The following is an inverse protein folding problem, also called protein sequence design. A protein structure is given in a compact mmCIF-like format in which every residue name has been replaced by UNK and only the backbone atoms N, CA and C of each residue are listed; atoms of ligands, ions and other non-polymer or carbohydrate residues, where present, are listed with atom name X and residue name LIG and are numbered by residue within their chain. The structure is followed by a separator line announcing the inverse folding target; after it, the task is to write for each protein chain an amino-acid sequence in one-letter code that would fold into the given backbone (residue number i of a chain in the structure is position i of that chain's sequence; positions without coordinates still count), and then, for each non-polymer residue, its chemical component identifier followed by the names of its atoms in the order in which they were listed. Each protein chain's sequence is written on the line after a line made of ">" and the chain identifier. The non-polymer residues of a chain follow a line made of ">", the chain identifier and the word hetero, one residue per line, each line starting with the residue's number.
data_IF_129697014235
#
_entry.id   IF_129697014235
#
_cell.length_a   1.000
_cell.length_b   1.000
_cell.length_c   1.000
_cell.angle_alpha   90.00
_cell.angle_beta   90.00
_cell.angle_gamma   90.00
#
_symmetry.space_group_name_H-M   'P 1'
#
loop_
_entity.id
_entity.type
_entity.pdbx_description
1 polymer ?
#
# COMPACT_ATOMS: atom_id res chain seq x y z
N UNK A 1 -13.29 -10.46 7.51
CA UNK A 1 -12.73 -9.12 6.40
C UNK A 1 -11.26 -10.07 5.86
N UNK A 2 -11.05 -9.89 4.70
CA UNK A 2 -9.54 -10.53 3.73
C UNK A 2 -8.93 -9.29 3.74
N UNK A 3 -7.71 -9.44 3.72
CA UNK A 3 -6.28 -8.68 3.48
C UNK A 3 -5.58 -8.87 2.03
N UNK A 4 -5.70 -8.46 1.13
CA UNK A 4 -4.78 -8.14 0.26
C UNK A 4 -3.33 -7.53 -0.02
N UNK A 5 -2.09 -7.45 0.41
CA UNK A 5 -1.22 -6.52 -0.02
C UNK A 5 -0.33 -6.21 -1.48
N UNK A 6 -0.68 -6.27 -2.36
CA UNK A 6 0.38 -5.84 -3.65
C UNK A 6 1.55 -4.55 -3.37
N UNK A 7 2.39 -5.74 -3.25
CA UNK A 7 4.05 -4.44 -3.06
C UNK A 7 4.35 -4.12 -4.01
N UNK A 8 4.00 -4.71 -5.58
CA UNK A 8 4.51 -4.56 -6.99
C UNK A 8 3.17 -5.32 -7.61
N UNK A 9 3.08 -4.29 -8.93
CA UNK A 9 2.32 -4.61 -9.97
C UNK A 9 3.64 -5.46 -10.88
N UNK A 10 3.36 -6.99 -10.90
CA UNK A 10 4.39 -7.88 -12.14
C UNK A 10 3.39 -8.73 -13.40
N UNK A 11 3.58 -8.86 -14.14
CA UNK A 11 2.74 -10.16 -14.80
C UNK A 11 2.06 -11.08 -14.08
N UNK A 12 3.00 -11.59 -13.14
CA UNK A 12 2.13 -12.05 -12.31
C UNK A 12 0.96 -11.86 -11.10
N UNK A 13 0.85 -11.11 -11.09
CA UNK A 13 0.21 -10.32 -9.91
C UNK A 13 -1.38 -10.34 -10.17
N UNK A 14 -1.51 -10.58 -10.99
CA UNK A 14 -3.55 -11.05 -11.56
C UNK A 14 -3.70 -12.53 -10.72
N UNK A 15 -2.67 -13.49 -11.43
CA UNK A 15 -3.07 -15.02 -10.93
C UNK A 15 -3.05 -14.60 -9.92
N UNK A 16 -2.13 -14.51 -8.71
CA UNK A 16 -1.37 -14.15 -7.32
C UNK A 16 -2.33 -13.43 -6.74
N UNK A 17 -3.08 -12.62 -6.81
CA UNK A 17 -4.23 -12.00 -6.55
C UNK A 17 -5.45 -12.86 -6.79
N UNK A 18 -5.82 -13.03 -7.68
CA UNK A 18 -7.07 -14.38 -8.02
C UNK A 18 -7.22 -15.30 -7.05
N UNK A 19 -5.82 -15.99 -7.20
CA UNK A 19 -5.55 -16.94 -6.41
C UNK A 19 -5.55 -17.14 -4.70
N UNK A 20 -4.80 -15.70 -4.24
CA UNK A 20 -5.01 -15.32 -2.66
C UNK A 20 -6.96 -15.10 -2.95
N UNK A 21 -7.71 -14.34 -3.19
CA UNK A 21 -8.90 -13.83 -3.54
C UNK A 21 -9.88 -14.91 -3.05
N UNK A 22 -9.72 -15.71 -4.16
CA UNK A 22 -10.73 -17.21 -4.29
C UNK A 22 -10.19 -17.75 -2.67
N UNK A 23 -9.08 -18.03 -2.22
CA UNK A 23 -8.83 -18.53 -1.05
C UNK A 23 -9.95 -18.09 0.12
N UNK A 24 -8.91 -16.61 0.30
CA UNK A 24 -10.04 -15.51 1.13
C UNK A 24 -11.67 -15.87 1.33
N UNK A 25 -12.39 -16.14 -0.23
CA UNK A 25 -13.20 -16.31 -0.14
C UNK A 25 -13.82 -17.24 0.26
N UNK A 26 -13.15 -18.54 0.02
CA UNK A 26 -13.18 -19.69 0.39
C UNK A 26 -13.11 -19.92 1.80
N UNK A 27 -12.86 -18.95 3.19
CA UNK A 27 -12.58 -18.76 4.23
C UNK A 27 -13.83 -17.92 4.78
N UNK A 28 -14.90 -17.55 3.80
CA UNK A 28 -15.65 -16.64 4.22
C UNK A 28 -15.56 -15.21 3.81
N UNK A 29 -15.05 -14.92 3.46
CA UNK A 29 -14.33 -13.12 3.17
C UNK A 29 -15.59 -12.47 2.52
N UNK A 30 -16.30 -11.52 3.15
CA UNK A 30 -17.60 -10.68 2.63
C UNK A 30 -16.95 -9.52 2.17
N UNK A 31 -15.65 -9.20 3.06
CA UNK A 31 -14.94 -7.63 2.52
C UNK A 31 -13.37 -7.95 2.66
N UNK A 32 -12.92 -7.25 1.25
CA UNK A 32 -11.36 -7.71 1.23
C UNK A 32 -10.74 -5.91 1.33
N UNK A 33 -9.56 -6.01 1.44
CA UNK A 33 -9.10 -4.98 1.57
C UNK A 33 -7.42 -5.14 1.06
N UNK A 34 -7.69 -4.09 -0.44
CA UNK A 34 -6.29 -3.81 -1.23
C UNK A 34 -5.64 -2.61 -0.55
N UNK A 35 -4.54 -3.00 0.11
CA UNK A 35 -3.05 -2.52 0.09
C UNK A 35 -2.28 -2.25 -0.74
N UNK A 36 -2.20 -1.03 -0.83
CA UNK A 36 -1.66 -0.64 -2.13
C UNK A 36 -0.13 0.29 -1.38
N UNK A 37 0.18 0.75 -0.40
CA UNK A 37 0.74 1.69 0.34
C UNK A 37 2.34 1.04 0.19
N UNK A 38 2.77 1.88 -0.34
CA UNK A 38 4.01 2.14 -0.90
C UNK A 38 4.64 1.30 -2.50
N UNK A 39 3.12 1.08 -2.88
CA UNK A 39 3.32 0.24 -4.48
C UNK A 39 3.44 1.54 -5.64
N UNK A 40 5.16 1.69 -5.60
CA UNK A 40 5.14 2.28 -7.09
C UNK A 40 4.28 1.81 -8.38
N UNK A 41 3.43 1.09 -8.44
CA UNK A 41 3.27 0.71 -9.13
C UNK A 41 3.60 -0.73 -10.26
N UNK A 42 3.35 -0.51 -11.64
CA UNK A 42 4.18 -1.71 -12.46
C UNK A 42 3.65 -1.75 -13.80
N UNK A 43 3.61 -2.87 -13.93
CA UNK A 43 2.10 -3.62 -15.50
C UNK A 43 0.76 -3.11 -15.19
N UNK A 44 0.57 -2.32 -16.00
CA UNK A 44 -0.82 -1.42 -16.30
C UNK A 44 -1.72 -2.70 -16.49
N UNK A 45 -1.48 -3.38 -17.07
CA UNK A 45 -2.52 -4.47 -17.73
C UNK A 45 -2.85 -5.64 -16.41
N UNK A 46 -2.11 -5.42 -15.32
CA UNK A 46 -2.70 -6.38 -14.08
C UNK A 46 -3.39 -5.55 -13.45
N UNK A 47 -2.85 -4.01 -13.09
CA UNK A 47 -3.76 -3.12 -12.69
C UNK A 47 -5.38 -3.11 -13.40
N UNK A 48 -5.20 -3.53 -14.60
CA UNK A 48 -6.69 -3.66 -14.61
C UNK A 48 -7.39 -4.52 -14.59
N UNK A 49 -7.08 -5.98 -15.23
CA UNK A 49 -7.55 -7.36 -14.51
C UNK A 49 -7.97 -7.15 -13.11
N UNK A 50 -6.93 -6.69 -12.38
CA UNK A 50 -7.33 -6.95 -10.72
C UNK A 50 -8.59 -5.89 -10.46
N UNK A 51 -8.86 -4.65 -11.75
CA UNK A 51 -9.89 -3.61 -11.04
C UNK A 51 -10.87 -4.21 -11.69
N UNK A 52 -11.23 -5.06 -13.35
CA UNK A 52 -12.01 -5.82 -13.42
C UNK A 52 -13.03 -6.53 -12.65
N UNK A 53 -11.96 -7.98 -11.89
CA UNK A 53 -12.59 -8.27 -10.61
C UNK A 53 -13.55 -7.67 -9.82
N UNK A 54 -13.81 -6.60 -9.87
CA UNK A 54 -14.64 -6.14 -9.01
C UNK A 54 -15.72 -5.12 -9.85
N UNK A 55 -15.49 -4.92 -10.64
CA UNK A 55 -16.28 -3.59 -11.50
C UNK A 55 -16.96 -4.44 -12.71
N UNK A 56 -19.16 -3.81 -12.59
CA UNK A 56 -19.87 -5.01 -13.51
C UNK A 56 -19.27 -4.43 -15.16
N UNK A 57 -19.79 -5.30 -16.02
CA UNK A 57 -20.05 -4.75 -17.16
C UNK A 57 -19.75 -3.45 -17.59
N UNK A 58 -18.73 -3.57 -19.26
CA UNK A 58 -19.08 -2.11 -19.56
C UNK A 58 -18.09 -0.69 -18.54
N UNK A 59 -18.13 -1.39 -17.02
CA UNK A 59 -17.48 0.08 -16.34
C UNK A 59 -16.16 0.50 -17.20
N UNK A 60 -15.92 1.31 -17.36
CA UNK A 60 -14.48 2.29 -17.51
C UNK A 60 -13.44 1.76 -16.58
N UNK A 61 -12.06 1.64 -16.47
CA UNK A 61 -11.42 1.24 -15.73
C UNK A 61 -10.43 2.56 -15.59
N UNK A 62 -9.91 2.71 -16.88
CA UNK A 62 -8.72 3.48 -17.31
C UNK A 62 -8.30 4.52 -18.75
N UNK A 63 -8.57 5.19 -19.27
CA UNK A 63 -8.28 5.65 -20.36
C UNK A 63 -7.21 6.47 -20.81
N UNK A 64 -6.73 5.98 -21.90
CA UNK A 64 -5.05 6.23 -22.38
C UNK A 64 -5.57 7.46 -23.11
N UNK A 65 -4.64 9.16 -22.93
CA UNK A 65 -4.86 10.15 -24.21
C UNK A 65 -3.55 10.60 -24.50
N UNK A 66 -2.85 10.81 -25.40
CA UNK A 66 -1.32 11.30 -26.22
C UNK A 66 -1.74 12.58 -26.83
N UNK A 67 -0.73 13.55 -26.86
CA UNK A 67 -1.12 14.25 -27.96
C UNK A 67 -1.07 13.78 -29.57
N UNK A 68 -0.07 12.92 -29.71
CA UNK A 68 -0.15 12.38 -30.94
C UNK A 68 -0.87 10.77 -30.98
N UNK A 69 -1.45 10.18 -29.84
CA UNK A 69 -1.84 8.82 -29.82
C UNK A 69 -3.47 8.69 -29.49
N UNK A 70 -4.33 8.19 -30.17
CA UNK A 70 -5.73 8.54 -29.98
C UNK A 70 -5.75 7.70 -28.30
N UNK A 71 -7.18 8.22 -28.22
CA UNK A 71 -8.01 7.73 -26.69
C UNK A 71 -8.10 6.61 -27.14
N UNK A 72 -7.21 5.79 -25.90
CA UNK A 72 -7.75 4.40 -25.98
C UNK A 72 -8.71 4.11 -24.49
N UNK A 73 -9.48 3.15 -24.62
CA UNK A 73 -10.40 3.03 -23.53
C UNK A 73 -10.16 1.50 -22.77
N UNK A 74 -9.81 1.56 -21.47
CA UNK A 74 -10.26 -0.05 -20.68
C UNK A 74 -11.22 0.20 -19.76
N UNK A 75 -12.28 -1.04 -20.57
CA UNK A 75 -13.53 -1.18 -19.64
C UNK A 75 -12.85 -2.89 -18.72
N UNK A 76 -14.00 -3.24 -18.16
CA UNK A 76 -14.24 -4.13 -17.72
C UNK A 76 -15.39 -5.24 -18.32
N UNK A 77 -14.83 -6.24 -17.98
CA UNK A 77 -15.67 -7.07 -18.91
C UNK A 77 -15.85 -8.08 -18.12
N UNK A 78 -17.73 -8.31 -18.59
CA UNK A 78 -18.71 -9.42 -17.65
C UNK A 78 -17.98 -10.65 -17.55
N UNK A 79 -17.78 -11.01 -15.93
CA UNK A 79 -17.74 -11.77 -15.23
C UNK A 79 -16.69 -11.58 -14.15
N UNK A 80 -16.72 -10.49 -13.00
CA UNK A 80 -16.03 -10.08 -12.12
C UNK A 80 -16.14 -10.87 -11.00
N UNK A 81 -15.05 -11.83 -10.25
CA UNK A 81 -15.29 -12.65 -9.06
C UNK A 81 -15.46 -12.12 -8.03
N UNK A 82 -15.17 -11.07 -7.58
CA UNK A 82 -15.75 -10.03 -6.33
C UNK A 82 -16.19 -8.68 -6.57
N UNK A 83 -17.49 -8.98 -7.76
CA UNK A 83 -18.33 -8.09 -7.65
C UNK A 83 -19.30 -7.81 -6.78
N UNK A 84 -19.60 -8.90 -5.95
CA UNK A 84 -20.45 -8.89 -4.92
C UNK A 84 -19.89 -9.05 -3.62
N UNK A 85 -18.54 -8.76 -3.11
CA UNK A 85 -17.19 -8.20 -2.59
C UNK A 85 -17.16 -6.93 -2.03
N UNK A 86 -17.66 -6.67 -0.53
CA UNK A 86 -17.76 -5.24 -0.58
C UNK A 86 -15.74 -5.04 -0.43
N UNK A 87 -15.11 -3.92 -1.05
CA UNK A 87 -14.02 -3.28 -1.03
C UNK A 87 -13.38 -2.09 -0.51
N UNK A 88 -12.20 -2.06 -0.16
CA UNK A 88 -11.91 -1.06 0.66
C UNK A 88 -10.04 -0.86 0.03
N UNK A 89 -9.67 0.15 -0.92
CA UNK A 89 -8.44 0.97 -1.02
C UNK A 89 -7.56 1.39 -0.08
N UNK A 90 -6.40 0.80 0.67
CA UNK A 90 -5.34 1.54 1.74
C UNK A 90 -4.26 2.12 0.09
N UNK A 91 -4.21 3.83 0.54
CA UNK A 91 -3.08 4.33 0.06
C UNK A 91 -2.01 5.09 0.68
N UNK A 92 -1.03 5.59 -0.01
CA UNK A 92 -0.21 6.55 0.39
C UNK A 92 0.93 7.38 -0.75
N UNK A 93 1.19 7.98 -0.30
CA UNK A 93 2.44 9.21 -0.98
C UNK A 93 3.87 8.12 -2.12
N UNK A 94 3.49 6.60 -1.05
CA UNK A 94 4.49 5.97 -2.51
C UNK A 94 3.68 5.14 -3.18
N UNK A 95 2.22 4.96 -3.39
CA UNK A 95 1.46 4.52 -4.37
C UNK A 95 1.47 5.19 -5.50
N UNK A 96 2.11 4.88 -6.45
CA UNK A 96 2.06 5.48 -7.46
C UNK A 96 1.27 4.57 -9.25
N UNK A 97 1.41 4.91 -10.17
CA UNK A 97 0.92 4.34 -11.42
C UNK A 97 0.09 3.61 -11.76
N UNK A 98 -0.07 2.18 -11.22
CA UNK A 98 -0.34 1.21 -11.86
C UNK A 98 -1.43 1.18 -10.44
N UNK A 99 -1.01 1.06 -9.34
CA UNK A 99 -2.09 1.56 -7.83
C UNK A 99 -2.54 2.63 -7.79
N UNK A 100 -2.49 3.55 -9.31
CA UNK A 100 -3.50 4.95 -8.71
C UNK A 100 -4.26 4.55 -10.03
N UNK A 101 -4.47 3.47 -10.80
CA UNK A 101 -5.52 3.09 -11.88
C UNK A 101 -6.23 2.51 -11.14
N UNK A 102 -5.80 1.36 -10.07
CA UNK A 102 -6.66 0.48 -9.43
C UNK A 102 -7.30 1.65 -8.30
N UNK A 103 -6.83 2.38 -7.75
CA UNK A 103 -7.30 2.85 -6.87
C UNK A 103 -8.20 4.21 -7.51
N UNK A 104 -7.86 4.42 -8.33
CA UNK A 104 -8.99 5.67 -9.63
C UNK A 104 -10.25 5.04 -10.24
N UNK A 105 -9.87 3.59 -10.53
CA UNK A 105 -11.15 2.84 -10.96
C UNK A 105 -11.87 2.60 -10.74
N UNK A 106 -11.54 1.99 -9.26
CA UNK A 106 -12.81 1.42 -8.03
C UNK A 106 -13.58 2.84 -7.20
N UNK A 107 -12.74 4.36 -6.99
CA UNK A 107 -13.02 5.07 -6.41
C UNK A 107 -14.22 6.11 -7.19
N UNK A 108 -14.11 6.05 -8.73
CA UNK A 108 -14.70 6.83 -9.51
C UNK A 108 -16.03 5.91 -10.13
N UNK A 109 -15.63 4.80 -9.82
CA UNK A 109 -17.24 4.05 -10.17
C UNK A 109 -17.88 3.68 -8.45
N UNK A 110 -17.64 4.44 -7.88
CA UNK A 110 -18.03 4.06 -6.65
C UNK A 110 -18.30 3.01 -5.72
N UNK A 111 -17.51 2.08 -6.27
CA UNK A 111 -16.86 0.43 -5.92
C UNK A 111 -16.14 0.41 -4.52
N UNK A 112 -14.94 1.41 -4.30
CA UNK A 112 -14.05 1.37 -2.99
C UNK A 112 -14.48 2.82 -2.40
N UNK A 113 -14.27 2.87 -1.12
CA UNK A 113 -13.48 4.33 -0.34
C UNK A 113 -12.42 3.97 -0.86
N UNK A 114 -11.38 4.98 -0.46
CA UNK A 114 -10.21 5.13 -0.53
C UNK A 114 -9.66 5.70 0.61
N UNK A 115 -8.78 5.06 1.52
CA UNK A 115 -8.26 5.20 2.29
C UNK A 115 -6.91 5.56 2.45
N UNK A 116 -6.06 6.57 3.79
CA UNK A 116 -4.90 7.07 3.31
C UNK A 116 -4.29 8.15 3.50
N UNK A 117 -3.73 8.49 2.49
CA UNK A 117 -3.05 9.67 2.01
C UNK A 117 -3.10 9.81 0.50
N UNK A 118 -2.98 11.04 -0.06
CA UNK A 118 -2.70 11.45 -1.65
C UNK A 118 -1.69 10.32 -1.54
N UNK A 119 -1.75 9.52 -3.11
CA UNK A 119 -0.99 9.05 -3.78
C UNK A 119 0.08 9.86 -4.45
N UNK A 120 0.94 8.80 -5.31
CA UNK A 120 2.00 10.04 -5.77
C UNK A 120 1.55 11.16 -7.00
N UNK A 121 0.76 10.68 -7.69
CA UNK A 121 0.61 10.78 -9.07
C UNK A 121 1.08 11.32 -10.21
N UNK A 122 1.46 9.97 -10.77
CA UNK A 122 2.38 9.38 -11.58
C UNK A 122 1.23 8.45 -12.88
N UNK A 123 0.66 9.84 -13.49
CA UNK A 123 0.03 9.54 -14.79
C UNK A 123 0.44 9.21 -16.23
N UNK A 124 1.70 8.84 -16.28
CA UNK A 124 2.36 9.26 -17.33
C UNK A 124 2.16 7.50 -17.97
N UNK A 125 1.89 7.43 -19.32
CA UNK A 125 2.41 6.49 -19.90
C UNK A 125 3.87 5.99 -20.87
N UNK A 126 4.58 5.45 -20.47
CA UNK A 126 6.00 5.26 -21.07
C UNK A 126 6.18 3.85 -22.10
N UNK A 127 6.15 3.88 -23.01
CA UNK A 127 6.25 3.16 -24.41
C UNK A 127 7.70 2.50 -23.92
N UNK A 128 8.71 1.75 -24.37
CA UNK A 128 10.15 1.30 -24.53
C UNK A 128 10.09 0.59 -26.15
N UNK A 129 10.97 1.52 -26.97
CA UNK A 129 11.87 1.09 -28.37
C UNK A 129 13.05 0.58 -27.99
N UNK A 130 13.36 -0.62 -28.71
CA UNK A 130 14.61 -1.14 -28.41
C UNK A 130 15.84 -0.85 -30.04
N UNK A 131 16.62 -0.48 -30.03
CA UNK A 131 17.57 0.18 -30.98
C UNK A 131 18.39 -0.79 -31.46
N UNK A 132 18.89 -1.23 -32.86
CA UNK A 132 19.99 -2.31 -33.45
C UNK A 132 21.25 -2.69 -32.23
N UNK A 133 21.53 -1.43 -31.58
CA UNK A 133 22.78 -1.44 -30.99
C UNK A 133 22.87 -1.56 -29.25
N UNK A 134 21.82 -2.05 -29.29
CA UNK A 134 21.57 -2.72 -27.72
C UNK A 134 20.67 -1.75 -26.72
N UNK A 135 20.64 -0.53 -27.34
CA UNK A 135 20.28 0.62 -26.36
C UNK A 135 18.72 0.39 -26.48
N UNK A 136 18.18 1.26 -25.55
CA UNK A 136 16.60 1.55 -25.24
C UNK A 136 15.99 2.81 -25.25
N UNK A 137 15.25 3.41 -26.01
CA UNK A 137 14.40 4.67 -25.67
C UNK A 137 13.48 4.31 -24.89
N UNK A 138 13.28 5.05 -23.81
CA UNK A 138 11.82 4.82 -23.08
C UNK A 138 11.44 6.18 -23.55
N UNK A 139 9.97 6.52 -23.68
CA UNK A 139 9.30 7.57 -24.45
C UNK A 139 8.28 8.06 -23.21
N UNK A 140 7.42 9.03 -22.78
CA UNK A 140 6.22 9.49 -22.55
C UNK A 140 5.38 9.80 -23.99
N UNK A 141 3.99 8.62 -24.32
CA UNK A 141 3.60 8.65 -25.00
C UNK A 141 1.98 9.29 -24.76
N UNK A 142 1.71 8.86 -23.89
CA UNK A 142 0.36 9.83 -23.63
C UNK A 142 0.30 9.80 -22.01
N UNK A 143 -0.88 10.37 -21.52
CA UNK A 143 -1.42 10.07 -20.01
C UNK A 143 -2.42 9.03 -19.41
N UNK A 144 -2.29 8.35 -18.37
CA UNK A 144 -3.72 8.12 -18.18
C UNK A 144 -5.32 9.11 -17.23
N UNK A 145 -6.14 8.62 -17.45
CA UNK A 145 -6.97 9.42 -16.62
C UNK A 145 -8.15 8.24 -16.22
N UNK A 146 -8.70 8.75 -15.29
CA UNK A 146 -9.41 7.78 -14.57
C UNK A 146 -11.05 8.13 -15.53
N UNK A 147 -12.30 6.93 -14.93
CA UNK A 147 -13.50 6.81 -14.96
C UNK A 147 -14.30 8.49 -15.15
N UNK A 148 -13.95 9.00 -14.23
CA UNK A 148 -14.65 10.46 -13.85
C UNK A 148 -14.04 11.47 -15.00
N UNK A 149 -13.01 11.07 -15.66
CA UNK A 149 -12.21 12.38 -16.78
C UNK A 149 -10.99 13.04 -16.27
N UNK A 150 -10.81 12.55 -14.69
CA UNK A 150 -9.50 13.23 -14.08
C UNK A 150 -8.39 12.72 -14.51
N UNK A 151 -7.17 13.61 -14.60
CA UNK A 151 -5.74 13.67 -14.84
C UNK A 151 -5.08 13.21 -13.71
N UNK A 152 -4.65 12.39 -13.09
CA UNK A 152 -3.84 12.20 -11.99
C UNK A 152 -2.44 12.83 -12.23
N UNK A 153 -1.91 13.15 -13.04
CA UNK A 153 -0.49 13.85 -13.35
C UNK A 153 -0.01 14.97 -12.48
N UNK A 154 0.42 14.70 -11.58
CA UNK A 154 0.78 15.94 -10.85
C UNK A 154 2.03 16.84 -11.47
N UNK A 155 2.31 17.94 -11.65
CA UNK A 155 2.99 18.54 -12.07
C UNK A 155 4.96 18.37 -12.48
N UNK A 156 5.15 18.46 -13.62
CA UNK A 156 6.91 18.38 -13.60
C UNK A 156 7.32 19.11 -14.68
N UNK A 157 6.89 20.48 -14.92
CA UNK A 157 7.18 21.53 -16.04
C UNK A 157 8.51 22.22 -15.10
N UNK A 158 8.72 22.07 -14.00
CA UNK A 158 10.31 22.73 -13.12
C UNK A 158 11.14 21.74 -13.09
N UNK A 159 11.18 20.54 -13.84
CA UNK A 159 11.72 19.58 -14.03
C UNK A 159 12.03 18.14 -13.21
N UNK A 160 13.04 17.57 -13.46
CA UNK A 160 12.91 16.62 -12.69
C UNK A 160 12.78 16.31 -10.76
N UNK A 161 13.84 16.99 -10.82
CA UNK A 161 14.25 17.65 -9.36
C UNK A 161 13.10 18.01 -8.68
N UNK A 162 12.40 19.34 -8.91
CA UNK A 162 11.06 19.37 -8.07
C UNK A 162 10.02 18.29 -8.31
N UNK A 163 10.03 18.01 -9.29
CA UNK A 163 9.17 16.72 -9.46
C UNK A 163 9.09 15.63 -8.63
N UNK A 164 10.43 15.33 -7.68
CA UNK A 164 10.41 14.31 -6.58
C UNK A 164 10.68 14.97 -5.19
N UNK A 165 11.11 16.22 -5.16
CA UNK A 165 10.89 16.99 -4.21
C UNK A 165 10.11 17.46 -3.49
N UNK A 166 8.72 17.64 -4.73
CA UNK A 166 7.35 17.93 -4.00
C UNK A 166 6.76 17.22 -2.85
N UNK A 167 7.23 15.59 -3.03
CA UNK A 167 6.64 15.01 -2.03
C UNK A 167 7.70 15.69 -0.78
N UNK A 168 8.70 15.92 -0.30
CA UNK A 168 9.41 16.80 0.58
C UNK A 168 8.35 17.78 0.80
N UNK A 169 7.95 18.51 -0.09
CA UNK A 169 7.51 19.66 -0.15
C UNK A 169 6.17 19.53 1.25
N UNK A 170 5.22 18.57 0.78
CA UNK A 170 3.99 17.67 1.03
C UNK A 170 4.43 17.48 2.89
N UNK A 171 5.35 17.02 2.80
CA UNK A 171 6.07 16.81 4.14
C UNK A 171 5.83 17.91 5.09
N UNK A 172 7.04 18.77 4.54
CA UNK A 172 7.30 19.86 5.34
C UNK A 172 6.11 20.69 5.36
N UNK A 173 4.92 20.57 4.57
CA UNK A 173 3.97 21.66 4.67
C UNK A 173 2.97 20.86 5.70
N UNK A 174 2.65 19.45 6.11
CA UNK A 174 1.97 18.25 7.36
C UNK A 174 0.80 17.84 6.14
N UNK A 175 1.11 17.81 5.07
CA UNK A 175 -0.05 17.13 4.50
C UNK A 175 -0.34 15.25 4.58
N UNK A 176 0.61 14.74 5.48
CA UNK A 176 0.68 13.88 6.08
C UNK A 176 0.06 13.70 7.63
N UNK A 177 0.02 14.62 7.86
CA UNK A 177 -0.51 14.91 9.59
C UNK A 177 -2.48 15.28 9.66
N UNK A 178 -2.53 15.97 8.66
CA UNK A 178 -3.61 16.72 8.43
C UNK A 178 -4.47 16.85 6.66
N UNK A 179 -5.77 16.50 7.06
CA UNK A 179 -6.54 16.37 5.29
C UNK A 179 -6.58 18.07 5.09
N UNK A 180 -6.21 18.92 5.59
CA UNK A 180 -6.67 20.17 5.46
C UNK A 180 -5.49 21.22 4.39
N UNK A 181 -4.03 19.99 4.60
CA UNK A 181 -2.86 20.94 4.38
C UNK A 181 -2.78 20.52 2.81
N UNK A 182 -3.59 19.75 2.02
CA UNK A 182 -3.53 19.26 0.62
C UNK A 182 -3.86 20.54 -0.06
N UNK A 183 -2.84 20.88 -0.82
CA UNK A 183 -3.16 21.86 -1.75
C UNK A 183 -3.86 21.58 -3.44
N UNK A 184 -4.62 20.71 -3.04
CA UNK A 184 -5.49 20.66 -4.23
C UNK A 184 -6.89 21.64 -4.27
N UNK A 185 -6.17 22.80 -5.06
CA UNK A 185 -7.77 23.65 -5.15
C UNK A 185 -8.82 22.99 -5.79
N UNK A 186 -10.02 24.13 -5.12
CA UNK A 186 -10.98 22.90 -5.35
C UNK A 186 -11.76 23.61 -7.29
N UNK A 187 -10.33 24.00 -8.32
CA UNK A 187 -10.47 24.26 -9.81
C UNK A 187 -10.32 23.08 -10.13
N UNK A 188 -9.74 21.60 -9.52
CA UNK A 188 -9.74 20.31 -10.29
C UNK A 188 -10.75 19.53 -9.88
N UNK A 189 -11.64 19.94 -9.64
CA UNK A 189 -13.58 19.39 -9.12
C UNK A 189 -13.73 18.08 -10.22
N UNK A 190 -13.96 17.08 -10.05
CA UNK A 190 -14.56 15.74 -10.77
C UNK A 190 -15.54 15.29 -9.99
N UNK A 191 -16.73 14.13 -10.71
CA UNK A 191 -17.52 13.69 -10.00
C UNK A 191 -17.47 12.21 -10.16
N UNK A 192 -17.61 11.02 -9.67
CA UNK A 192 -17.42 9.77 -9.32
C UNK A 192 -19.17 9.78 -10.24
N UNK A 193 -19.40 8.21 -10.77
CA UNK A 193 -20.80 8.20 -11.50
C UNK A 193 -21.50 8.41 -10.66
N UNK A 194 -21.40 8.60 -9.29
CA UNK A 194 -22.64 8.70 -8.48
C UNK A 194 -22.84 9.74 -7.79
N UNK A 195 -22.04 10.98 -7.97
CA UNK A 195 -22.06 12.41 -8.18
C UNK A 195 -21.18 12.87 -6.78
N UNK A 196 -20.29 11.87 -6.25
CA UNK A 196 -19.21 12.15 -4.81
C UNK A 196 -18.24 13.18 -5.55
N UNK A 197 -17.81 14.33 -5.23
CA UNK A 197 -16.93 14.77 -5.63
C UNK A 197 -15.25 14.16 -5.16
N UNK A 198 -14.94 13.97 -6.29
CA UNK A 198 -12.99 13.96 -6.24
C UNK A 198 -12.45 14.69 -7.06
N UNK A 199 -11.04 15.33 -6.81
CA UNK A 199 -9.95 16.12 -7.45
C UNK A 199 -9.04 15.42 -8.37
N UNK A 200 -8.82 15.85 -9.47
CA UNK A 200 -7.16 16.10 -9.93
C UNK A 200 -6.39 16.37 -10.12
N UNK A 201 -5.79 16.34 -10.87
CA UNK A 201 -3.57 16.97 -10.86
C UNK A 201 -2.73 16.70 -9.53
N UNK A 202 -2.70 15.76 -9.25
CA UNK A 202 -1.34 15.54 -8.38
C UNK A 202 -1.53 14.25 -7.63
N UNK A 203 -2.25 13.33 -7.95
CA UNK A 203 -2.53 11.66 -7.41
C UNK A 203 -3.94 11.41 -7.39
N UNK A 204 -4.56 9.98 -6.58
CA UNK A 204 -5.38 9.98 -6.17
C UNK A 204 -5.55 10.51 -4.49
N UNK A 205 -6.52 11.43 -4.03
CA UNK A 205 -7.15 11.86 -3.06
C UNK A 205 -7.74 10.79 -2.64
N UNK A 206 -7.87 10.16 -1.05
CA UNK A 206 -8.60 9.48 -0.19
C UNK A 206 -9.57 10.24 -0.01
N UNK A 207 -10.94 8.92 0.53
CA UNK A 207 -11.90 9.45 0.68
C UNK A 207 -12.00 9.62 2.28
N UNK A 208 -11.12 8.94 2.97
CA UNK A 208 -11.07 8.61 4.39
C UNK A 208 -9.56 9.04 4.68
N UNK A 209 -9.04 10.08 4.68
CA UNK A 209 -7.36 10.66 5.57
C UNK A 209 -7.82 9.55 6.44
N UNK A 210 -6.31 9.42 6.32
CA UNK A 210 -5.47 8.51 7.61
C UNK A 210 -3.86 9.39 8.42
N UNK A 211 -4.28 9.88 9.00
CA UNK A 211 -2.80 10.40 9.40
C UNK A 211 -1.62 9.60 9.41
N UNK A 212 -0.34 9.99 8.73
CA UNK A 212 1.12 8.86 9.65
C UNK A 212 1.15 9.18 10.95
N UNK A 213 0.84 7.65 11.76
CA UNK A 213 1.23 7.71 13.39
C UNK A 213 2.35 8.23 13.28
N UNK A 214 2.61 9.18 14.34
CA UNK A 214 3.95 8.98 15.13
C UNK A 214 4.06 9.09 16.35
N UNK A 215 3.34 8.21 16.44
CA UNK A 215 2.98 8.40 18.65
C UNK A 215 4.04 7.18 19.02
N UNK A 216 4.20 6.26 17.67
CA UNK A 216 5.31 5.35 18.31
C UNK A 216 7.03 5.49 17.91
N UNK A 217 6.83 6.62 17.27
CA UNK A 217 8.10 7.38 16.53
C UNK A 217 9.33 8.00 17.52
N UNK A 218 10.56 7.42 17.23
CA UNK A 218 11.87 7.51 18.08
C UNK A 218 12.58 7.29 17.13
N UNK A 219 14.10 8.02 17.39
CA UNK A 219 14.83 7.47 16.94
C UNK A 219 15.64 6.10 16.69
N UNK A 220 15.63 5.37 17.92
CA UNK A 220 15.82 4.37 18.09
C UNK A 220 15.21 3.35 17.04
N UNK A 221 13.64 3.22 16.83
CA UNK A 221 12.93 3.09 16.52
C UNK A 221 13.47 2.95 14.47
N UNK A 222 13.67 4.02 14.45
CA UNK A 222 13.70 4.07 12.41
C UNK A 222 15.24 3.76 12.70
N UNK A 223 16.00 3.61 12.84
CA UNK A 223 17.30 3.49 13.11
C UNK A 223 17.34 1.81 12.85
N UNK A 224 16.34 1.14 14.07
CA UNK A 224 16.29 -0.53 14.14
C UNK A 224 15.44 -0.92 12.72
N UNK A 225 14.79 -0.17 12.23
CA UNK A 225 13.61 -0.90 11.34
C UNK A 225 14.72 -0.29 9.91
N UNK A 226 15.37 0.97 9.92
CA UNK A 226 15.82 0.86 8.47
C UNK A 226 17.47 0.15 8.27
N UNK A 227 17.85 -0.27 9.36
CA UNK A 227 19.28 -0.82 9.53
C UNK A 227 18.71 -2.61 8.79
N UNK A 228 17.56 -3.06 8.59
CA UNK A 228 17.33 -4.31 8.74
C UNK A 228 17.50 -5.00 10.37
N UNK A 229 18.07 -4.51 11.21
CA UNK A 229 18.35 -5.66 12.31
C UNK A 229 16.81 -5.94 12.81
N UNK A 230 15.70 -5.87 12.75
CA UNK A 230 14.72 -5.80 13.17
C UNK A 230 14.16 -6.79 12.36
N UNK A 231 14.37 -7.24 11.46
CA UNK A 231 14.37 -8.80 10.49
C UNK A 231 15.77 -9.10 10.76
N UNK A 232 16.75 -9.12 10.47
CA UNK A 232 17.55 -10.10 11.22
C UNK A 232 17.60 -10.48 12.29
N UNK A 233 17.15 -9.89 13.45
CA UNK A 233 17.27 -10.44 14.69
C UNK A 233 16.36 -11.88 15.00
N UNK A 234 14.94 -11.34 14.01
CA UNK A 234 13.52 -11.90 13.89
C UNK A 234 13.64 -13.01 13.80
N UNK A 235 14.73 -13.08 12.31
CA UNK A 235 15.14 -14.05 11.66
C UNK A 235 16.16 -15.44 12.18
N UNK A 236 16.85 -14.79 13.01
CA UNK A 236 18.36 -15.42 14.25
C UNK A 236 17.28 -16.06 15.17
N UNK A 237 16.47 -15.26 16.00
CA UNK A 237 15.86 -15.63 17.01
C UNK A 237 14.79 -17.08 16.97
N UNK A 238 14.37 -16.78 15.30
CA UNK A 238 13.08 -17.47 14.70
C UNK A 238 13.73 -19.56 14.45
N UNK A 239 15.12 -18.92 14.02
CA UNK A 239 16.26 -20.15 13.59
C UNK A 239 16.24 -20.84 15.03
N UNK A 240 17.36 -20.28 16.15
CA UNK A 240 17.24 -20.37 16.93
C UNK A 240 16.27 -21.49 17.83
N UNK A 241 15.41 -20.50 18.33
CA UNK A 241 14.29 -21.52 18.61
C UNK A 241 13.11 -22.43 18.03
N UNK A 242 13.22 -22.64 17.08
CA UNK A 242 12.34 -22.95 15.76
C UNK A 242 11.87 -24.37 16.94
N UNK A 243 12.21 -25.41 17.24
CA UNK A 243 11.24 -26.84 17.87
C UNK A 243 10.46 -25.90 19.13
N UNK A 244 11.03 -25.03 20.01
CA UNK A 244 10.25 -24.30 20.76
C UNK A 244 9.03 -23.67 20.37
N UNK A 245 9.13 -22.86 19.32
CA UNK A 245 8.03 -21.73 18.55
C UNK A 245 7.27 -23.09 18.01
N UNK A 246 7.86 -24.22 16.85
CA UNK A 246 7.02 -24.90 16.55
C UNK A 246 6.46 -25.83 17.18
N UNK A 247 5.80 -25.91 18.52
CA UNK A 247 5.22 -26.74 19.66
C UNK A 247 4.29 -25.73 19.70
N UNK A 248 4.08 -24.50 19.43
CA UNK A 248 2.73 -23.99 18.98
C UNK A 248 1.78 -24.66 18.08
N UNK A 249 0.63 -24.70 18.33
CA UNK A 249 -0.22 -25.82 17.49
C UNK A 249 -0.63 -24.76 16.00
N UNK A 250 -0.54 -23.50 16.15
CA UNK A 250 -0.48 -22.39 15.03
C UNK A 250 -0.78 -20.97 15.56
N UNK A 251 0.18 -20.16 14.47
CA UNK A 251 0.27 -18.98 14.52
C UNK A 251 -0.63 -17.82 15.94
N UNK A 252 -1.96 -18.63 15.92
CA UNK A 252 -2.97 -18.14 16.31
C UNK A 252 -2.53 -17.98 18.12
N UNK A 253 -2.66 -19.42 18.23
CA UNK A 253 -2.26 -20.06 19.49
C UNK A 253 -1.12 -18.91 19.75
N UNK A 254 -0.04 -19.11 19.18
CA UNK A 254 1.54 -18.14 19.67
C UNK A 254 1.20 -16.78 19.95
N UNK A 255 0.76 -16.44 18.78
CA UNK A 255 0.27 -14.48 19.18
C UNK A 255 -0.30 -14.38 20.37
N UNK A 256 -1.60 -15.20 20.90
CA UNK A 256 -2.34 -15.60 22.07
C UNK A 256 -1.53 -15.50 23.72
N UNK A 257 -0.43 -16.22 23.18
CA UNK A 257 0.28 -16.64 24.77
C UNK A 257 2.02 -16.60 24.64
N UNK A 258 2.43 -15.50 23.21
CA UNK A 258 3.64 -15.35 23.05
C UNK A 258 4.05 -13.78 23.91
N UNK A 259 4.60 -13.48 24.11
CA UNK A 259 5.24 -12.24 24.92
C UNK A 259 6.81 -12.10 24.83
N UNK A 260 7.01 -11.13 23.86
CA UNK A 260 9.00 -11.14 24.05
C UNK A 260 9.20 -10.00 25.22
N UNK A 261 9.54 -10.92 26.18
CA UNK A 261 9.91 -9.83 27.29
C UNK A 261 11.20 -10.69 28.17
N UNK A 262 11.68 -9.76 29.11
CA UNK A 262 12.70 -9.41 29.90
C UNK A 262 13.45 -10.37 29.39
N UNK A 263 14.40 -11.15 29.88
CA UNK A 263 16.08 -11.62 28.89
C UNK A 263 15.66 -11.88 27.55
N UNK A 264 14.93 -11.70 27.13
CA UNK A 264 14.49 -11.61 25.34
C UNK A 264 14.74 -10.62 24.79
N UNK A 265 14.21 -9.20 25.49
CA UNK A 265 14.33 -7.93 25.22
C UNK A 265 15.80 -7.33 25.50
N UNK A 266 16.04 -7.75 26.63
CA UNK A 266 17.40 -7.40 27.16
C UNK A 266 18.53 -8.51 25.65
N UNK A 267 18.21 -9.31 25.38
CA UNK A 267 19.40 -9.82 24.41
C UNK A 267 19.00 -9.18 22.70
N UNK A 268 17.86 -8.56 22.50
CA UNK A 268 17.43 -7.80 21.61
C UNK A 268 17.96 -6.68 21.48
N UNK A 269 18.32 -5.97 22.60
CA UNK A 269 18.96 -4.44 23.29
C UNK A 269 20.63 -4.49 22.90
N UNK A 270 20.85 -6.11 23.67
CA UNK A 270 21.99 -5.98 23.38
C UNK A 270 22.69 -6.31 21.62
N UNK A 271 21.95 -6.71 20.70
CA UNK A 271 22.17 -7.66 19.55
C UNK A 271 22.32 -5.83 18.83
N UNK A 272 20.93 -4.82 19.36
CA UNK A 272 20.85 -3.32 18.25
C UNK A 272 22.31 -2.91 19.06
N UNK A 273 22.62 -2.67 20.03
CA UNK A 273 24.50 -2.29 20.28
C UNK A 273 25.43 -3.00 19.42
N UNK A 274 25.34 -4.07 19.54
CA UNK A 274 26.53 -4.60 18.89
C UNK A 274 26.73 -4.24 17.90
N UNK A 275 25.53 -4.62 16.71
CA UNK A 275 25.28 -3.89 15.39
C UNK A 275 25.54 -2.39 15.72
N UNK A 276 26.12 -1.49 16.24
CA UNK A 276 26.05 0.16 16.05
C UNK A 276 25.30 0.75 16.03
N UNK A 277 24.39 0.69 16.43
CA UNK A 277 22.60 1.70 17.23
C UNK A 277 23.04 1.54 18.37
N UNK A 278 23.12 3.08 19.20
CA UNK A 278 23.01 3.51 20.25
C UNK A 278 22.20 3.42 21.27
N UNK A 279 22.12 2.62 21.79
CA UNK A 279 20.14 2.20 22.64
C UNK A 279 19.80 3.49 23.58
N UNK A 280 18.75 4.04 23.04
CA UNK A 280 17.64 4.99 24.23
C UNK A 280 17.01 4.37 24.92
N UNK A 281 16.96 4.24 26.20
CA UNK A 281 15.71 3.74 26.96
C UNK A 281 14.40 4.56 27.13
N UNK A 282 14.75 5.90 26.90
CA UNK A 282 13.26 6.80 26.24
C UNK A 282 12.96 6.32 25.03
N UNK A 283 13.20 6.43 23.87
CA UNK A 283 13.26 5.76 23.05
C UNK A 283 12.48 4.52 23.07
N UNK A 284 13.10 3.82 23.38
CA UNK A 284 12.66 2.71 23.43
C UNK A 284 11.36 2.76 24.61
N UNK A 285 10.96 3.35 25.21
CA UNK A 285 9.54 2.84 26.11
C UNK A 285 8.35 4.01 25.90
N UNK A 286 8.94 4.71 24.70
CA UNK A 286 8.02 5.01 23.89
C UNK A 286 7.65 4.55 22.53
N UNK A 287 8.34 3.78 22.10
CA UNK A 287 8.29 2.64 20.74
C UNK A 287 8.29 1.21 21.28
N UNK A 288 8.03 0.73 22.84
CA UNK A 288 8.42 -0.21 22.70
C UNK A 288 7.08 -1.60 22.31
N UNK A 289 5.93 -1.01 22.97
CA UNK A 289 4.40 -1.32 22.27
C UNK A 289 5.06 -1.99 20.69
N UNK A 290 5.04 -1.14 19.37
CA UNK A 290 5.55 -1.29 18.23
C UNK A 290 6.84 -1.91 17.95
N UNK A 291 7.34 -1.54 18.90
CA UNK A 291 9.15 -2.57 18.54
C UNK A 291 8.71 -4.20 19.10
N UNK A 292 8.35 -4.57 20.19
CA UNK A 292 7.82 -5.52 20.49
C UNK A 292 6.65 -6.68 19.51
N UNK A 293 5.62 -5.67 19.13
CA UNK A 293 4.58 -5.92 18.13
C UNK A 293 5.42 -6.84 16.92
N UNK A 294 5.76 -5.82 16.38
CA UNK A 294 6.93 -6.04 15.24
C UNK A 294 8.01 -7.34 15.33
N UNK A 295 8.42 -7.25 16.17
CA UNK A 295 9.42 -8.50 16.71
C UNK A 295 8.63 -9.96 17.00
N UNK A 296 8.07 -9.68 17.33
CA UNK A 296 6.71 -10.73 17.58
C UNK A 296 6.14 -11.30 15.88
N UNK A 297 5.75 -10.16 15.15
CA UNK A 297 5.13 -10.42 13.96
C UNK A 297 6.34 -11.24 13.18
N UNK A 298 7.49 -10.39 13.37
CA UNK A 298 8.73 -11.48 12.38
C UNK A 298 9.21 -12.48 13.03
N UNK A 299 8.91 -13.07 13.70
CA UNK A 299 9.35 -13.93 14.80
C UNK A 299 8.21 -15.38 14.37
N UNK A 300 7.01 -14.84 14.23
CA UNK A 300 5.99 -15.37 13.68
C UNK A 300 6.09 -15.62 12.21
N UNK A 301 6.68 -14.76 11.18
CA UNK A 301 6.64 -14.79 9.74
C UNK A 301 7.56 -16.02 9.17
N UNK A 302 9.17 -15.98 10.32
CA UNK A 302 9.54 -17.08 10.10
C UNK A 302 9.44 -18.49 10.30
N UNK A 303 8.35 -19.03 10.85
CA UNK A 303 7.89 -20.23 11.21
C UNK A 303 6.46 -20.57 10.80
N UNK A 304 5.39 -19.44 10.31
CA UNK A 304 4.01 -19.54 9.62
C UNK A 304 4.23 -18.76 9.05
N UNK A 305 5.26 -17.53 8.38
CA UNK A 305 4.74 -17.30 7.00
C UNK A 305 3.74 -15.58 7.24
N UNK A 306 3.64 -15.34 6.11
CA UNK A 306 3.35 -13.88 5.77
C UNK A 306 1.71 -13.75 6.17
N UNK A 307 1.02 -14.93 6.55
CA UNK A 307 -0.44 -14.88 7.04
C UNK A 307 -0.23 -14.57 8.45
N UNK A 308 0.80 -15.08 9.00
CA UNK A 308 0.81 -15.11 10.60
C UNK A 308 1.61 -13.60 11.18
N UNK A 309 2.60 -12.80 10.24
CA UNK A 309 2.97 -11.47 10.10
C UNK A 309 1.98 -10.45 10.21
N UNK A 310 1.16 -10.50 8.88
CA UNK A 310 0.18 -9.78 8.31
C UNK A 310 -0.91 -9.80 9.86
N UNK A 311 -1.41 -10.90 10.17
CA UNK A 311 -2.37 -11.09 11.13
C UNK A 311 -2.00 -10.68 12.40
N UNK A 312 -0.90 -9.94 12.62
CA UNK A 312 -0.43 -9.33 13.94
C UNK A 312 -0.06 -8.39 13.67
N UNK A 313 0.25 -7.46 12.88
CA UNK A 313 0.65 -6.15 12.45
C UNK A 313 -0.45 -4.87 12.60
N UNK A 314 -1.26 -6.15 11.50
CA UNK A 314 -2.60 -5.30 11.10
C UNK A 314 -3.68 -4.98 12.38
N UNK A 315 -2.93 -5.36 13.40
CA UNK A 315 -3.43 -4.95 14.51
C UNK A 315 -3.97 -3.75 15.03
N UNK A 316 -2.59 -3.44 14.87
CA UNK A 316 -2.37 -1.76 15.15
C UNK A 316 -2.07 -0.43 14.48
N UNK A 317 -2.84 -1.13 12.87
CA UNK A 317 -3.20 -0.26 11.90
C UNK A 317 -4.30 0.76 11.69
N UNK A 318 -3.54 2.26 11.35
CA UNK A 318 -5.17 2.71 11.64
C UNK A 318 -5.63 2.46 10.57
N UNK A 319 -5.75 2.43 9.59
CA UNK A 319 -6.15 2.59 7.87
C UNK A 319 -7.17 1.27 8.00
N UNK A 320 -6.42 -0.28 8.47
CA UNK A 320 -7.38 -1.10 9.16
C UNK A 320 -8.43 -0.88 10.03
N UNK A 321 -8.12 -0.86 10.92
CA UNK A 321 -8.77 -0.18 11.80
C UNK A 321 -9.93 0.85 11.98
N UNK A 322 -9.80 1.80 11.16
CA UNK A 322 -10.61 2.64 10.55
C UNK A 322 -11.96 1.96 9.68
N UNK A 323 -11.04 0.92 8.79
CA UNK A 323 -12.04 0.10 7.63
C UNK A 323 -12.83 -1.01 8.58
N UNK A 324 -12.84 -1.27 9.79
CA UNK A 324 -12.93 -2.51 10.43
C UNK A 324 -14.65 -1.61 11.41
N UNK A 325 -14.19 -0.18 11.74
CA UNK A 325 -15.31 0.28 12.52
C UNK A 325 -15.94 0.62 11.68
N UNK A 326 -16.24 0.97 10.40
CA UNK A 326 -17.14 0.95 9.09
C UNK A 326 -18.15 0.11 8.61
N UNK A 327 -17.51 -1.18 8.91
CA UNK A 327 -17.85 -1.89 8.68
C UNK A 327 -19.30 -3.02 9.36
N UNK A 328 -19.06 -2.48 10.53
CA UNK A 328 -20.04 -2.50 11.81
C UNK A 328 -21.19 -1.71 11.83
#
# INVERSE_FOLDING_TARGET
>A
LGYVKLSRFSRETYDEFLKAGENLKALGMRHIVLDLRDNGGGFMDAAIDISDEFLGDNKMIVYTEGRNRARQEYRAKNKGRFEDIAVSVIIDEGSASASEIVAGALQDNDRALIYGRRSFGKGLVQEQSNWPDGSATRLTIARYYTPSGRCIQKPYSEGKEAYYDELNDRYERGEHLSAGDSTQSDTNMFYTTSGRVVYGGGGIMPDIFIAVDTSAHSTLLSLVYYSGLLYRYSFDYADKHRKQLEAAPNWLFFDKSYRLAGAELEAFRNFVVENGISWSDEDFVRSAAFLSEQLKAGIARNIWGNEAYYSIVLRSDPAVNKILTGIN
#
